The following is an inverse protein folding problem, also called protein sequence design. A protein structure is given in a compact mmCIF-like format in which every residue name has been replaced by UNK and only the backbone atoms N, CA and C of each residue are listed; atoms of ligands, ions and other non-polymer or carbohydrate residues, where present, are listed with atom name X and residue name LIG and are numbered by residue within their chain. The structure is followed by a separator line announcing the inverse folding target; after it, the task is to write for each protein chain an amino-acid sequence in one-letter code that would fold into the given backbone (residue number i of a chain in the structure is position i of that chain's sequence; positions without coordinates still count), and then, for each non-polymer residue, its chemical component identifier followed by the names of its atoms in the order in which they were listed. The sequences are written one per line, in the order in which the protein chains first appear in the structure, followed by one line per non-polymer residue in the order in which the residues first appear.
data_IF_887783699664
#
_entry.id   IF_887783699664
#
_cell.length_a   1.000
_cell.length_b   1.000
_cell.length_c   1.000
_cell.angle_alpha   90.00
_cell.angle_beta   90.00
_cell.angle_gamma   90.00
#
_symmetry.space_group_name_H-M   'P 1'
#
loop_
_entity.id
_entity.type
_entity.pdbx_description
1 polymer ?
#
# COMPACT_ATOMS: atom_id res chain seq x y z
N UNK A 1 -20.00 -0.98 7.22
CA UNK A 1 -19.98 -0.17 8.15
C UNK A 1 -18.17 0.10 8.21
N UNK A 2 -17.82 0.95 8.09
CA UNK A 2 -16.29 1.17 8.44
C UNK A 2 -16.08 1.62 10.33
N UNK A 3 -15.05 0.68 10.93
CA UNK A 3 -15.27 0.86 12.06
C UNK A 3 -14.18 1.47 12.23
N UNK A 4 -14.55 2.63 13.12
CA UNK A 4 -13.56 3.21 13.90
C UNK A 4 -12.44 3.24 14.51
N UNK A 5 -11.18 3.59 14.54
CA UNK A 5 -10.54 2.88 15.41
C UNK A 5 -10.74 3.13 16.78
N UNK A 6 -10.45 2.48 18.26
CA UNK A 6 -10.42 3.04 19.04
C UNK A 6 -9.61 3.91 19.51
N UNK A 7 -9.83 4.85 20.25
CA UNK A 7 -8.70 6.13 20.43
C UNK A 7 -7.68 5.59 21.45
N UNK A 8 -7.72 4.45 21.95
CA UNK A 8 -6.49 3.70 23.29
C UNK A 8 -5.89 3.02 21.99
N UNK A 9 -6.35 2.33 20.96
CA UNK A 9 -5.75 1.05 19.82
C UNK A 9 -4.48 1.99 20.01
N UNK A 10 -3.34 0.63 19.99
CA UNK A 10 -1.94 0.90 19.82
C UNK A 10 -1.95 1.27 18.24
N UNK A 11 -0.85 1.79 17.92
CA UNK A 11 -0.47 1.92 16.58
C UNK A 11 0.22 0.72 16.42
N UNK A 12 0.09 0.15 14.70
CA UNK A 12 0.41 -1.08 14.74
C UNK A 12 1.94 -1.25 13.60
N UNK A 13 3.27 -2.24 13.51
CA UNK A 13 4.19 -2.05 12.90
C UNK A 13 4.52 -3.15 12.56
N UNK A 14 4.63 -3.16 11.00
CA UNK A 14 4.94 -4.78 10.33
C UNK A 14 6.29 -4.29 8.89
N UNK A 15 6.18 -5.79 8.86
CA UNK A 15 7.04 -5.76 7.46
C UNK A 15 6.19 -6.34 6.63
N UNK A 16 6.16 -6.40 5.03
CA UNK A 16 5.79 -6.51 4.00
C UNK A 16 6.81 -8.08 3.90
N UNK A 17 6.43 -8.95 4.03
CA UNK A 17 7.10 -10.36 4.07
C UNK A 17 7.57 -11.36 2.68
N UNK A 18 9.07 -10.52 2.71
CA UNK A 18 10.14 -11.26 1.72
C UNK A 18 10.66 -12.37 2.22
N UNK A 19 10.11 -13.86 1.59
CA UNK A 19 11.23 -14.86 2.35
C UNK A 19 12.45 -14.78 2.11
N UNK A 20 13.59 -15.16 3.15
CA UNK A 20 14.75 -14.88 3.36
C UNK A 20 15.48 -16.29 2.63
N UNK A 21 14.74 -16.78 2.18
CA UNK A 21 15.39 -18.09 0.85
C UNK A 21 14.44 -17.31 -0.28
N UNK A 22 15.25 -17.67 -1.46
CA UNK A 22 13.81 -17.54 -3.08
C UNK A 22 13.02 -16.34 -2.83
N UNK A 23 13.08 -15.74 -2.45
CA UNK A 23 11.85 -14.49 -2.44
C UNK A 23 10.72 -15.58 -2.52
N UNK A 24 9.76 -14.90 -3.16
CA UNK A 24 8.46 -15.34 -3.25
C UNK A 24 8.37 -16.65 -4.02
N UNK A 25 9.49 -17.05 -4.81
CA UNK A 25 9.60 -18.37 -5.48
C UNK A 25 9.65 -19.31 -4.45
N UNK A 26 9.45 -19.31 -3.08
CA UNK A 26 9.72 -19.51 -1.44
C UNK A 26 7.95 -20.54 -1.89
N UNK A 27 7.22 -19.79 -2.49
CA UNK A 27 5.77 -20.34 -2.38
C UNK A 27 5.32 -21.65 -3.35
N UNK A 28 6.79 -22.07 -4.40
CA UNK A 28 6.63 -23.24 -5.06
C UNK A 28 7.09 -24.16 -4.05
N UNK A 29 7.45 -24.33 -3.06
CA UNK A 29 8.37 -25.45 -2.41
C UNK A 29 8.49 -24.77 -0.89
N UNK A 30 7.76 -24.86 -0.27
CA UNK A 30 7.29 -24.35 1.08
C UNK A 30 8.36 -25.04 2.00
N UNK A 31 9.77 -23.97 2.83
CA UNK A 31 10.38 -24.23 4.15
C UNK A 31 9.83 -23.65 4.63
N UNK A 32 8.95 -24.04 6.30
CA UNK A 32 8.25 -23.51 6.98
C UNK A 32 9.30 -23.55 7.82
N UNK A 33 10.56 -24.32 8.10
CA UNK A 33 11.51 -23.95 9.18
C UNK A 33 12.36 -22.75 8.94
N UNK A 34 12.63 -22.23 7.54
CA UNK A 34 12.58 -21.33 7.40
C UNK A 34 11.71 -19.91 7.40
N UNK A 35 10.31 -20.15 7.15
CA UNK A 35 9.83 -19.05 7.40
C UNK A 35 9.45 -18.88 8.95
N UNK A 36 9.51 -19.95 9.92
CA UNK A 36 9.95 -20.06 11.51
C UNK A 36 11.09 -19.10 11.57
N UNK A 37 12.07 -19.10 11.31
CA UNK A 37 13.19 -17.95 11.44
C UNK A 37 13.40 -16.57 11.26
N UNK A 38 12.78 -16.82 10.13
CA UNK A 38 12.73 -15.24 9.22
C UNK A 38 11.31 -14.35 10.25
N UNK A 39 10.21 -15.20 10.69
CA UNK A 39 9.16 -14.44 11.87
C UNK A 39 9.57 -14.29 13.25
N UNK A 40 10.64 -15.11 13.81
CA UNK A 40 11.49 -14.88 15.02
C UNK A 40 12.31 -13.56 14.67
N UNK A 41 12.77 -13.31 13.73
CA UNK A 41 13.63 -12.23 13.75
C UNK A 41 13.22 -11.12 13.72
N UNK A 42 11.78 -11.06 13.01
CA UNK A 42 10.95 -10.16 12.63
C UNK A 42 9.97 -9.48 14.33
N UNK A 43 9.70 -10.26 15.03
CA UNK A 43 9.36 -10.55 16.18
C UNK A 43 9.98 -10.08 17.24
N UNK A 44 11.71 -10.27 17.23
CA UNK A 44 12.51 -9.66 17.77
C UNK A 44 12.39 -7.81 17.60
N UNK A 45 12.40 -8.01 16.45
CA UNK A 45 12.60 -6.52 16.17
C UNK A 45 11.28 -5.68 16.65
N UNK A 46 10.30 -6.52 17.15
CA UNK A 46 9.08 -5.66 17.86
C UNK A 46 8.17 -5.17 16.87
N UNK A 47 8.01 -6.42 16.09
CA UNK A 47 6.74 -5.92 14.67
C UNK A 47 5.34 -6.67 15.02
N UNK A 48 4.35 -5.91 15.18
CA UNK A 48 3.32 -6.53 15.16
C UNK A 48 1.94 -7.94 14.46
N UNK A 49 2.58 -7.38 12.92
CA UNK A 49 2.30 -7.61 12.07
C UNK A 49 2.97 -8.49 10.40
N UNK A 50 2.61 -9.35 9.75
CA UNK A 50 3.56 -8.99 8.41
C UNK A 50 2.52 -9.13 7.42
N UNK A 51 2.71 -8.95 6.32
CA UNK A 51 1.63 -8.79 5.26
C UNK A 51 2.49 -10.25 4.00
N UNK A 52 1.73 -11.11 3.85
CA UNK A 52 2.58 -12.26 2.62
C UNK A 52 2.09 -12.28 1.46
N UNK A 53 2.43 -12.84 0.59
CA UNK A 53 2.24 -12.65 -1.10
C UNK A 53 2.47 -14.25 -1.70
N UNK A 54 1.17 -14.81 -1.33
CA UNK A 54 1.25 -16.26 -1.77
C UNK A 54 1.08 -16.09 -3.50
N UNK A 55 1.86 -15.96 -4.14
CA UNK A 55 1.81 -16.31 -5.53
C UNK A 55 0.39 -17.00 -6.06
N UNK A 56 -0.57 -16.12 -6.99
CA UNK A 56 -1.55 -16.27 -7.60
C UNK A 56 -1.17 -17.26 -8.28
N UNK A 57 -0.28 -17.36 -9.55
CA UNK A 57 -0.23 -18.89 -10.36
C UNK A 57 -0.06 -20.09 -9.56
N UNK A 58 0.88 -19.92 -8.15
CA UNK A 58 1.17 -21.05 -7.55
C UNK A 58 -0.83 -21.85 -7.25
N UNK A 59 -1.26 -20.91 -6.31
CA UNK A 59 -2.50 -20.89 -5.96
C UNK A 59 -3.59 -21.31 -6.82
N UNK A 60 -3.42 -20.61 -8.54
CA UNK A 60 -5.00 -21.09 -9.01
C UNK A 60 -4.20 -20.73 -10.63
N UNK A 61 -3.27 -22.27 -10.69
CA UNK A 61 -2.87 -22.40 -12.17
C UNK A 61 -4.10 -22.62 -13.04
N UNK A 62 -4.88 -22.77 -12.48
CA UNK A 62 -6.04 -23.24 -13.78
C UNK A 62 -7.46 -22.31 -13.65
N UNK A 63 -8.27 -21.77 -13.88
CA UNK A 63 -9.61 -21.02 -13.55
C UNK A 63 -10.19 -21.75 -13.08
N UNK A 64 -10.46 -23.06 -13.24
CA UNK A 64 -11.31 -24.10 -12.01
C UNK A 64 -10.33 -25.30 -11.15
N UNK A 65 -8.87 -24.83 -11.12
CA UNK A 65 -8.15 -25.52 -10.28
C UNK A 65 -7.95 -24.27 -9.63
N UNK A 66 -7.66 -24.49 -8.03
CA UNK A 66 -7.43 -24.33 -6.77
C UNK A 66 -7.01 -25.47 -6.10
N UNK A 67 -5.64 -24.70 -5.76
CA UNK A 67 -4.29 -26.00 -5.51
C UNK A 67 -4.70 -26.14 -3.63
N UNK A 68 -5.16 -27.15 -3.42
CA UNK A 68 -5.42 -27.71 -1.92
C UNK A 68 -3.79 -27.45 -1.16
N UNK A 69 -3.36 -28.15 -1.64
CA UNK A 69 -1.74 -28.09 -1.09
C UNK A 69 -1.13 -26.47 -1.34
N UNK A 70 -1.29 -25.85 -1.68
CA UNK A 70 -0.81 -24.24 -1.68
C UNK A 70 -1.78 -23.46 -0.41
N UNK A 71 -3.02 -23.62 -0.68
CA UNK A 71 -4.07 -23.04 0.34
C UNK A 71 -3.73 -23.79 1.89
N UNK A 72 -3.14 -24.41 2.02
CA UNK A 72 -2.63 -25.26 3.12
C UNK A 72 -1.23 -24.54 3.45
N UNK A 73 -0.59 -24.37 2.18
CA UNK A 73 0.56 -23.38 2.56
C UNK A 73 0.37 -22.29 3.20
N UNK A 74 -0.60 -21.77 2.63
CA UNK A 74 -0.84 -20.08 3.26
C UNK A 74 -1.12 -20.37 4.62
N UNK A 75 -1.97 -21.42 4.92
CA UNK A 75 -2.73 -21.53 6.60
C UNK A 75 -1.88 -22.16 7.39
N UNK A 76 -0.69 -22.59 7.08
CA UNK A 76 0.31 -23.13 7.72
C UNK A 76 1.43 -21.96 7.23
N UNK A 77 1.62 -20.69 7.49
CA UNK A 77 2.26 -19.59 7.05
C UNK A 77 1.82 -19.24 8.15
N UNK A 78 0.59 -18.95 7.89
CA UNK A 78 0.04 -17.74 8.89
C UNK A 78 -0.06 -18.49 10.33
N UNK A 79 -0.37 -19.48 10.47
CA UNK A 79 -0.37 -20.27 11.77
C UNK A 79 0.90 -20.17 12.39
N UNK A 80 2.13 -20.49 11.56
CA UNK A 80 3.51 -20.32 12.24
C UNK A 80 3.71 -18.41 12.40
N UNK A 81 3.38 -17.33 11.79
CA UNK A 81 3.24 -16.61 12.36
C UNK A 81 2.61 -16.17 13.76
N UNK A 82 1.88 -17.09 13.96
CA UNK A 82 0.84 -16.86 15.36
C UNK A 82 1.54 -17.31 16.16
N UNK A 83 3.07 -18.57 16.12
CA UNK A 83 3.72 -18.69 16.85
C UNK A 83 4.60 -18.05 17.67
N UNK A 84 5.11 -17.03 17.01
CA UNK A 84 5.32 -15.68 17.22
C UNK A 84 4.73 -14.18 17.40
N UNK A 85 3.44 -14.29 17.76
CA UNK A 85 2.66 -13.21 18.12
C UNK A 85 2.10 -12.19 16.78
N UNK A 86 2.87 -13.17 16.13
CA UNK A 86 2.37 -11.71 14.23
C UNK A 86 1.26 -11.82 14.03
N UNK A 87 0.45 -10.80 13.73
CA UNK A 87 -0.66 -10.98 12.55
C UNK A 87 -0.22 -10.96 11.38
N UNK A 88 -0.91 -11.48 10.52
CA UNK A 88 -1.01 -11.49 9.08
C UNK A 88 -2.22 -11.38 8.16
N UNK A 89 -1.60 -10.56 7.18
CA UNK A 89 -2.46 -10.12 6.24
C UNK A 89 -1.97 -10.62 4.84
N UNK A 90 -3.14 -11.19 4.30
CA UNK A 90 -2.83 -12.06 2.51
C UNK A 90 -3.15 -11.18 1.73
N UNK A 91 -2.30 -10.83 0.79
CA UNK A 91 -2.89 -10.88 -0.71
C UNK A 91 -3.10 -11.90 -1.54
N UNK A 92 -4.69 -12.05 -2.16
CA UNK A 92 -4.96 -12.83 -2.88
C UNK A 92 -4.39 -12.84 -4.56
N UNK A 93 -4.84 -11.72 -4.78
CA UNK A 93 -4.79 -11.94 -6.38
C UNK A 93 -3.46 -11.14 -6.40
N UNK A 94 -1.94 -11.65 -6.24
CA UNK A 94 -0.98 -11.67 -6.09
C UNK A 94 -0.39 -11.43 -7.60
N UNK A 95 -0.75 -10.63 -8.22
CA UNK A 95 -0.24 -10.35 -9.85
C UNK A 95 1.11 -9.70 -10.26
N UNK A 96 1.67 -8.64 -9.43
CA UNK A 96 2.96 -7.65 -9.31
C UNK A 96 3.68 -7.05 -8.35
N UNK A 97 4.63 -7.74 -8.41
CA UNK A 97 5.60 -7.36 -7.24
C UNK A 97 7.19 -7.43 -7.70
N UNK A 98 7.40 -6.18 -7.27
CA UNK A 98 9.35 -5.78 -7.42
C UNK A 98 9.69 -6.12 -9.33
N UNK A 99 8.86 -5.46 -10.33
CA UNK A 99 8.63 -5.51 -11.58
C UNK A 99 8.23 -6.68 -12.15
N UNK A 100 8.05 -7.97 -11.78
CA UNK A 100 7.28 -9.04 -11.76
C UNK A 100 6.23 -9.36 -12.34
N UNK A 101 5.53 -9.94 -12.68
CA UNK A 101 4.28 -10.26 -13.64
C UNK A 101 3.85 -11.75 -13.11
N UNK A 102 2.86 -11.99 -11.80
CA UNK A 102 2.45 -13.46 -11.86
C UNK A 102 0.99 -13.47 -12.09
N UNK A 103 1.08 -13.48 -13.70
CA UNK A 103 -0.09 -13.51 -14.03
C UNK A 103 -0.53 -15.06 -14.32
N UNK A 104 -2.00 -15.93 -14.06
CA UNK A 104 -1.81 -16.89 -14.51
C UNK A 104 -2.00 -17.33 -15.79
N UNK A 105 -1.67 -17.88 -16.33
CA UNK A 105 -1.30 -18.44 -17.26
C UNK A 105 -3.23 -18.52 -18.33
N UNK A 106 -3.87 -18.92 -17.50
CA UNK A 106 -5.41 -18.81 -18.79
C UNK A 106 -6.27 -17.36 -18.45
N UNK A 107 -5.29 -16.87 -18.44
CA UNK A 107 -5.87 -15.15 -18.61
C UNK A 107 -5.23 -15.05 -19.62
N UNK A 108 -3.68 -15.64 -20.04
CA UNK A 108 -3.50 -14.67 -21.51
C UNK A 108 -3.37 -16.34 -22.74
N UNK A 109 -4.27 -16.64 -22.67
CA UNK A 109 -4.91 -17.21 -24.20
C UNK A 109 -5.01 -16.80 -25.28
N UNK A 110 -5.17 -17.75 -26.23
CA UNK A 110 -5.43 -17.15 -27.65
C UNK A 110 -6.75 -16.44 -27.92
N UNK A 111 -7.22 -15.98 -27.29
CA UNK A 111 -8.51 -15.08 -26.29
C UNK A 111 -8.47 -14.68 -25.29
N UNK A 112 -7.72 -13.20 -25.41
CA UNK A 112 -7.10 -12.21 -24.51
C UNK A 112 -8.28 -12.00 -23.25
N UNK A 113 -8.36 -12.36 -22.21
CA UNK A 113 -9.22 -11.90 -21.25
C UNK A 113 -8.41 -10.96 -20.16
N UNK A 114 -9.47 -10.01 -20.21
CA UNK A 114 -9.27 -8.52 -19.20
C UNK A 114 -9.53 -9.06 -17.95
N UNK A 115 -8.55 -9.18 -16.82
CA UNK A 115 -8.99 -9.57 -15.52
C UNK A 115 -10.11 -8.72 -14.38
N UNK A 116 -10.17 -7.81 -15.21
CA UNK A 116 -11.37 -7.19 -14.08
C UNK A 116 -12.34 -6.68 -14.70
N UNK A 117 -12.30 -7.47 -15.72
CA UNK A 117 -14.26 -7.07 -16.66
C UNK A 117 -14.62 -8.09 -17.10
N UNK A 118 -13.96 -9.77 -18.02
CA UNK A 118 -14.19 -10.79 -18.07
C UNK A 118 -15.08 -11.60 -17.19
N UNK A 119 -15.78 -11.92 -17.36
CA UNK A 119 -16.83 -12.97 -16.03
C UNK A 119 -16.37 -14.10 -15.34
N UNK A 120 -15.47 -14.67 -16.49
CA UNK A 120 -14.85 -15.75 -16.26
C UNK A 120 -13.47 -15.46 -15.35
N UNK A 121 -12.83 -14.68 -15.71
CA UNK A 121 -11.86 -14.40 -15.02
C UNK A 121 -12.49 -13.75 -13.45
N UNK A 122 -13.71 -12.95 -13.17
CA UNK A 122 -13.72 -12.38 -11.68
C UNK A 122 -14.38 -13.19 -11.39
N UNK A 123 -14.84 -14.03 -11.79
CA UNK A 123 -15.67 -15.47 -11.21
C UNK A 123 -14.31 -16.61 -10.54
N UNK A 124 -13.31 -16.61 -11.27
CA UNK A 124 -12.14 -17.56 -10.90
C UNK A 124 -11.36 -16.52 -9.50
N UNK A 125 -11.09 -15.42 -9.84
CA UNK A 125 -10.68 -14.91 -8.72
C UNK A 125 -11.49 -14.65 -7.78
N UNK A 126 -13.29 -14.52 -7.28
CA UNK A 126 -13.85 -14.70 -6.55
C UNK A 126 -14.03 -15.96 -5.95
N UNK A 127 -14.00 -16.89 -6.38
CA UNK A 127 -13.63 -18.81 -6.17
C UNK A 127 -12.72 -18.52 -5.51
N UNK A 128 -11.11 -18.39 -6.02
CA UNK A 128 -9.80 -17.96 -5.03
C UNK A 128 -9.82 -17.01 -3.49
N UNK A 129 -10.79 -16.07 -3.23
CA UNK A 129 -10.90 -14.94 -2.13
C UNK A 129 -12.15 -16.15 -1.23
N UNK A 130 -12.89 -16.67 -1.58
CA UNK A 130 -13.67 -17.39 -1.02
C UNK A 130 -13.38 -18.78 -0.45
N UNK A 131 -12.08 -19.59 -1.31
CA UNK A 131 -11.88 -20.70 -0.57
C UNK A 131 -10.56 -20.43 0.07
N UNK A 132 -9.67 -19.59 -0.17
CA UNK A 132 -8.63 -18.91 0.85
C UNK A 132 -9.75 -18.22 2.36
N UNK A 133 -10.48 -17.68 2.20
CA UNK A 133 -11.33 -17.39 3.19
C UNK A 133 -11.82 -18.50 4.35
N UNK A 134 -12.52 -19.49 3.52
CA UNK A 134 -12.98 -21.23 4.28
C UNK A 134 -12.12 -21.58 4.89
N UNK A 135 -10.54 -20.66 4.24
CA UNK A 135 -9.24 -21.90 5.16
C UNK A 135 -8.63 -20.94 5.94
N UNK A 136 -8.86 -20.05 6.41
CA UNK A 136 -8.23 -18.64 6.88
C UNK A 136 -9.37 -18.30 8.27
N UNK A 137 -10.24 -17.77 7.77
CA UNK A 137 -11.66 -17.41 8.34
C UNK A 137 -11.99 -17.56 9.63
N UNK A 138 -10.82 -18.51 10.51
CA UNK A 138 -10.69 -18.90 12.18
C UNK A 138 -9.73 -19.11 12.71
N UNK A 139 -8.74 -18.72 11.87
CA UNK A 139 -7.27 -18.13 12.42
C UNK A 139 -7.30 -16.91 13.22
N UNK A 140 -6.72 -16.96 14.70
CA UNK A 140 -7.32 -15.95 15.35
C UNK A 140 -6.37 -14.59 14.88
N UNK A 141 -4.82 -15.00 14.59
CA UNK A 141 -3.99 -14.25 14.02
C UNK A 141 -4.32 -13.82 12.51
N UNK A 142 -5.34 -13.81 12.07
CA UNK A 142 -5.63 -13.08 10.59
C UNK A 142 -6.59 -12.21 10.26
N UNK A 143 -5.92 -11.03 10.08
CA UNK A 143 -6.26 -9.84 9.65
C UNK A 143 -7.15 -9.40 8.76
N UNK A 144 -6.95 -10.28 7.66
CA UNK A 144 -7.56 -9.79 6.55
C UNK A 144 -7.05 -9.55 5.37
N UNK A 145 -7.93 -9.92 4.18
CA UNK A 145 -6.71 -9.85 2.84
C UNK A 145 -6.91 -8.70 2.45
N UNK A 146 -5.93 -8.29 1.71
CA UNK A 146 -5.42 -7.52 0.47
C UNK A 146 -6.33 -8.06 -0.82
N UNK A 147 -7.17 -7.38 -1.25
CA UNK A 147 -7.72 -8.09 -2.54
C UNK A 147 -6.30 -8.49 -3.94
N UNK A 148 -5.63 -7.54 -3.88
CA UNK A 148 -4.55 -7.47 -4.76
C UNK A 148 -2.91 -6.69 -4.60
N UNK A 149 -1.81 -6.91 -4.55
CA UNK A 149 -1.42 -6.32 -4.57
C UNK A 149 -0.65 -5.19 -5.70
N UNK A 150 -1.26 -3.45 -5.42
CA UNK A 150 -1.32 -2.67 -6.98
C UNK A 150 -1.39 -3.16 -7.98
N UNK A 151 -2.65 -3.82 -7.73
CA UNK A 151 -3.25 -4.58 -9.44
C UNK A 151 -3.64 -3.70 -10.14
N UNK A 152 -3.85 -2.45 -9.80
CA UNK A 152 -3.77 -1.42 -10.76
C UNK A 152 -2.94 -1.03 -12.03
N UNK A 153 -1.77 -1.44 -11.48
CA UNK A 153 -1.02 -1.47 -12.34
C UNK A 153 -1.09 -1.83 -14.18
N UNK A 154 -1.43 -3.24 -13.83
CA UNK A 154 -2.09 -3.83 -15.04
C UNK A 154 -3.16 -2.67 -16.06
N UNK A 155 -3.97 -1.84 -15.54
CA UNK A 155 -4.77 -0.95 -16.11
C UNK A 155 -3.92 0.08 -16.74
N UNK A 156 -2.63 0.41 -15.75
CA UNK A 156 -2.07 1.55 -16.57
C UNK A 156 -1.60 1.95 -17.76
N UNK A 157 -1.71 2.85 -18.73
CA UNK A 157 -1.08 3.52 -19.19
C UNK A 157 0.69 3.02 -19.67
N UNK A 158 1.18 2.80 -18.70
CA UNK A 158 2.65 2.59 -18.70
C UNK A 158 2.96 0.92 -19.23
N UNK A 159 2.21 0.10 -18.31
CA UNK A 159 2.12 -1.26 -18.50
C UNK A 159 2.08 -1.81 -20.16
N UNK A 160 3.50 -2.86 -19.91
CA UNK A 160 3.55 -3.31 -21.59
C UNK A 160 2.18 -3.65 -22.28
N UNK A 161 1.53 -4.55 -21.34
CA UNK A 161 0.37 -5.13 -21.81
C UNK A 161 -1.38 -4.61 -21.30
N UNK A 162 -1.39 -3.63 -20.98
CA UNK A 162 -2.64 -3.03 -20.40
C UNK A 162 -3.87 -3.53 -20.45
N UNK A 163 -4.56 -3.92 -19.26
CA UNK A 163 -6.14 -4.27 -19.53
C UNK A 163 -6.35 -2.77 -18.96
N UNK A 164 -6.84 -2.02 -19.94
CA UNK A 164 -7.78 -0.28 -19.62
C UNK A 164 -9.25 -1.27 -19.56
N UNK A 165 -9.55 -0.19 -18.06
CA UNK A 165 -10.85 -0.13 -17.04
C UNK A 165 -11.44 1.32 -16.86
N UNK A 166 -13.00 1.25 -16.90
CA UNK A 166 -13.41 2.51 -16.42
C UNK A 166 -13.36 2.74 -15.10
N UNK A 167 -13.82 3.67 -14.22
CA UNK A 167 -13.68 3.84 -12.92
C UNK A 167 -14.86 2.87 -12.41
N UNK A 168 -16.02 2.64 -12.99
CA UNK A 168 -17.51 1.44 -13.20
C UNK A 168 -17.07 0.03 -13.27
N UNK A 169 -16.32 0.04 -13.64
CA UNK A 169 -15.29 -1.61 -14.05
C UNK A 169 -14.39 -1.70 -13.03
N UNK A 170 -13.17 -0.90 -12.60
CA UNK A 170 -12.82 -0.65 -11.29
C UNK A 170 -13.55 -1.08 -10.15
N UNK A 171 -14.33 -0.18 -9.24
CA UNK A 171 -15.24 -0.19 -8.68
C UNK A 171 -16.20 -1.86 -8.69
N UNK A 172 -16.44 -2.26 -9.56
CA UNK A 172 -17.57 -3.19 -9.18
C UNK A 172 -16.25 -4.50 -9.11
N UNK A 173 -15.24 -4.25 -9.89
CA UNK A 173 -14.55 -5.32 -9.45
C UNK A 173 -13.56 -5.50 -8.07
N UNK A 174 -13.28 -4.44 -7.53
CA UNK A 174 -13.28 -4.44 -6.47
C UNK A 174 -14.18 -4.67 -5.23
N UNK A 175 -15.37 -4.27 -5.24
CA UNK A 175 -16.51 -4.21 -4.99
C UNK A 175 -16.79 -6.40 -4.65
N UNK A 176 -16.61 -6.93 -5.91
CA UNK A 176 -16.74 -8.32 -6.32
C UNK A 176 -15.82 -8.71 -4.87
N UNK A 177 -14.52 -8.86 -5.66
CA UNK A 177 -13.58 -9.41 -4.48
C UNK A 177 -13.75 -9.08 -2.79
N UNK A 178 -13.71 -7.74 -2.24
CA UNK A 178 -14.56 -7.73 -1.05
C UNK A 178 -15.98 -8.18 -0.68
N UNK A 179 -16.82 -8.36 -1.36
CA UNK A 179 -17.84 -8.91 -0.36
C UNK A 179 -17.39 -10.26 -0.82
N UNK A 180 -16.87 -11.30 -1.59
CA UNK A 180 -16.32 -12.49 -1.50
C UNK A 180 -15.81 -12.75 -0.50
N UNK A 181 -14.84 -11.90 -0.26
CA UNK A 181 -14.44 -11.71 1.26
C UNK A 181 -14.51 -11.65 2.72
N UNK A 182 -16.00 -10.48 2.10
CA UNK A 182 -16.61 -10.63 3.27
C UNK A 182 -17.50 -11.42 3.44
N UNK A 183 -17.85 -12.55 2.60
CA UNK A 183 -18.87 -13.75 3.07
C UNK A 183 -17.92 -14.91 3.42
N UNK A 184 -16.72 -15.10 3.18
CA UNK A 184 -15.60 -16.15 3.24
C UNK A 184 -15.04 -15.88 4.75
N UNK A 185 -14.78 -14.81 5.18
CA UNK A 185 -14.02 -14.30 6.28
C UNK A 185 -14.91 -13.14 7.24
N UNK A 186 -16.06 -12.96 7.41
CA UNK A 186 -16.42 -11.69 7.83
C UNK A 186 -16.45 -11.63 9.19
N UNK A 187 -15.13 -11.75 10.13
CA UNK A 187 -14.78 -11.08 11.28
C UNK A 187 -13.65 -10.43 10.86
N UNK A 188 -13.06 -10.52 9.91
CA UNK A 188 -12.13 -9.31 8.92
C UNK A 188 -11.74 -7.97 8.71
N UNK A 189 -10.77 -7.27 8.38
CA UNK A 189 -10.70 -6.44 7.67
C UNK A 189 -10.11 -6.40 6.50
N UNK A 190 -11.24 -6.40 5.25
CA UNK A 190 -10.62 -7.06 4.16
C UNK A 190 -10.45 -5.59 3.49
N UNK A 191 -9.30 -5.20 2.47
CA UNK A 191 -8.98 -3.77 1.89
C UNK A 191 -8.33 -4.52 -0.06
N UNK A 192 -8.28 -3.27 -0.21
CA UNK A 192 -7.34 -3.82 -1.74
C UNK A 192 -6.18 -1.95 -1.31
N UNK A 193 -5.47 -2.26 -2.48
CA UNK A 193 -4.26 -1.69 -2.51
C UNK A 193 -3.73 -1.18 -4.09
N UNK A 194 -3.53 0.11 -4.11
CA UNK A 194 -3.66 0.70 -5.72
C UNK A 194 -1.77 1.59 -5.55
N UNK A 195 -1.25 1.20 -6.61
CA UNK A 195 -0.16 2.25 -6.66
C UNK A 195 -0.68 3.53 -7.43
N UNK A 196 0.53 4.17 -7.33
CA UNK A 196 0.59 5.73 -7.44
C UNK A 196 -0.04 6.39 -8.70
N UNK A 197 -0.63 5.33 -9.93
CA UNK A 197 -1.32 5.56 -10.83
C UNK A 197 -3.03 5.84 -10.21
N UNK A 198 -3.49 5.25 -9.32
CA UNK A 198 -4.75 5.82 -9.07
C UNK A 198 -4.47 6.92 -8.61
N UNK A 199 -3.70 7.77 -7.94
CA UNK A 199 -3.20 9.01 -6.88
C UNK A 199 -2.88 10.06 -8.31
N UNK A 200 -1.89 9.86 -9.15
CA UNK A 200 -1.65 10.99 -10.20
C UNK A 200 -1.49 10.24 -11.44
N UNK A 201 -2.24 9.87 -12.36
CA UNK A 201 -2.01 9.51 -13.64
C UNK A 201 -4.18 9.64 -13.95
N UNK A 202 -3.99 11.12 -15.16
CA UNK A 202 -5.02 11.21 -15.49
C UNK A 202 -5.35 10.16 -15.83
N UNK A 203 -6.96 10.10 -16.21
CA UNK A 203 -7.75 8.77 -17.11
C UNK A 203 -6.99 7.44 -16.89
N UNK A 204 -6.80 7.53 -15.34
CA UNK A 204 -6.61 5.35 -15.34
C UNK A 204 -8.12 5.21 -14.34
N UNK A 205 -8.45 4.26 -14.48
CA UNK A 205 -10.42 4.27 -14.02
C UNK A 205 -9.87 3.89 -12.73
N UNK A 206 -9.19 3.28 -11.62
CA UNK A 206 -8.83 3.22 -10.16
C UNK A 206 -8.44 5.19 -10.11
N UNK A 207 -9.41 4.96 -8.99
CA UNK A 207 -9.15 6.95 -8.38
C UNK A 207 -8.83 6.71 -7.34
N UNK A 208 -8.71 8.01 -6.59
CA UNK A 208 -8.24 8.32 -5.21
C UNK A 208 -9.43 8.05 -5.19
N UNK A 209 -10.71 8.47 -4.99
CA UNK A 209 -11.97 8.16 -4.25
C UNK A 209 -12.36 6.46 -4.24
N UNK A 210 -12.27 5.26 -5.23
CA UNK A 210 -12.11 4.47 -5.41
C UNK A 210 -11.36 4.08 -3.77
N UNK A 211 -9.63 4.03 -4.08
CA UNK A 211 -8.96 3.95 -3.02
C UNK A 211 -9.51 4.20 -1.75
N UNK A 212 -9.81 5.41 -1.34
CA UNK A 212 -10.36 6.02 -0.08
C UNK A 212 -11.55 5.66 0.37
N UNK A 213 -12.66 4.72 -0.30
CA UNK A 213 -14.01 4.72 -0.05
C UNK A 213 -14.46 3.06 0.17
N UNK A 214 -13.54 2.36 -0.79
CA UNK A 214 -14.08 1.24 -0.48
C UNK A 214 -12.93 -0.01 0.52
N UNK A 215 -13.59 -0.89 0.53
CA UNK A 215 -12.89 -2.27 1.78
C UNK A 215 -12.67 -1.64 3.36
N UNK A 216 -12.22 -1.90 4.10
CA UNK A 216 -12.22 -1.54 5.88
C UNK A 216 -11.66 -0.78 6.10
N UNK A 217 -10.54 -0.39 5.31
CA UNK A 217 -9.65 0.59 5.80
C UNK A 217 -9.22 1.53 4.19
N UNK A 218 -8.43 2.77 3.98
CA UNK A 218 -7.68 2.99 2.99
C UNK A 218 -5.90 2.69 2.96
N UNK A 219 -5.82 2.35 1.79
CA UNK A 219 -4.47 1.78 1.91
C UNK A 219 -3.33 2.78 1.27
N UNK A 220 -2.34 3.12 1.43
CA UNK A 220 -1.40 3.95 1.03
C UNK A 220 0.13 3.54 0.98
N UNK A 221 0.33 3.63 -0.20
CA UNK A 221 1.94 2.94 -0.43
C UNK A 221 2.58 4.34 -0.72
N UNK A 222 3.87 4.72 -0.13
CA UNK A 222 4.75 5.54 -0.14
C UNK A 222 6.19 5.09 -0.64
N UNK A 223 6.07 5.55 -2.08
CA UNK A 223 7.31 5.39 -2.48
C UNK A 223 8.43 6.37 -3.31
N UNK A 224 8.99 7.09 -2.94
CA UNK A 224 10.27 8.01 -3.06
C UNK A 224 10.60 7.77 -4.57
N UNK A 225 10.83 6.95 -5.21
CA UNK A 225 11.22 6.96 -6.32
C UNK A 225 11.18 7.14 -7.55
N UNK A 226 9.57 7.13 -7.65
CA UNK A 226 8.63 8.01 -8.63
C UNK A 226 8.65 9.21 -8.68
N UNK A 227 9.89 9.83 -9.03
CA UNK A 227 10.07 11.42 -9.03
C UNK A 227 10.06 12.39 -8.17
N UNK A 228 9.64 12.26 -6.87
CA UNK A 228 9.77 12.79 -5.35
C UNK A 228 11.63 12.87 -4.98
N UNK A 229 11.77 11.95 -4.65
CA UNK A 229 13.59 11.89 -4.63
C UNK A 229 14.61 12.85 -5.71
N UNK A 230 14.03 12.23 -7.14
CA UNK A 230 14.84 12.52 -9.03
C UNK A 230 15.32 14.46 -8.44
N UNK A 231 13.67 14.46 -8.03
CA UNK A 231 13.09 16.26 -8.23
C UNK A 231 13.64 17.10 -6.91
N UNK A 232 13.49 16.25 -5.95
CA UNK A 232 13.62 17.14 -4.14
C UNK A 232 14.67 17.07 -3.64
N UNK A 233 15.77 16.17 -3.77
CA UNK A 233 16.67 14.94 -3.30
C UNK A 233 15.66 13.68 -2.06
N UNK A 234 16.84 12.84 -1.96
CA UNK A 234 16.75 11.36 -1.38
C UNK A 234 16.51 11.81 0.27
N UNK A 235 17.12 12.88 0.58
CA UNK A 235 16.57 13.78 2.52
C UNK A 235 16.43 14.77 2.34
N UNK A 236 15.56 15.16 2.10
CA UNK A 236 14.54 16.50 1.74
C UNK A 236 13.23 16.68 2.16
N UNK A 237 12.65 17.75 3.09
CA UNK A 237 10.86 17.74 3.55
C UNK A 237 9.88 16.77 2.46
N UNK A 238 10.01 17.04 1.41
CA UNK A 238 9.50 16.45 0.44
C UNK A 238 9.43 14.40 0.45
N UNK A 239 10.99 14.21 0.68
CA UNK A 239 11.01 13.15 0.57
C UNK A 239 10.77 12.22 1.87
N UNK A 240 11.22 12.75 3.24
CA UNK A 240 11.14 12.47 4.52
C UNK A 240 9.67 12.84 5.12
N UNK A 241 8.48 13.64 4.02
CA UNK A 241 7.38 13.52 4.41
C UNK A 241 6.27 13.12 3.51
N UNK A 242 6.90 12.29 2.67
CA UNK A 242 6.12 11.74 1.35
C UNK A 242 5.04 10.77 1.84
N UNK A 243 5.05 9.45 3.18
CA UNK A 243 4.23 9.29 3.63
C UNK A 243 3.22 9.87 3.94
N UNK A 244 3.02 10.81 5.07
CA UNK A 244 2.26 11.72 5.50
C UNK A 244 1.41 12.50 4.65
N UNK A 245 2.48 12.79 3.23
CA UNK A 245 1.28 13.61 2.24
C UNK A 245 0.51 12.58 1.63
N UNK A 246 0.63 11.27 1.11
CA UNK A 246 -0.11 10.10 0.57
C UNK A 246 -1.01 10.20 1.96
N UNK A 247 -0.75 9.78 3.11
CA UNK A 247 -2.34 9.88 4.44
C UNK A 247 -3.01 10.46 4.34
N UNK A 248 -2.89 12.12 4.20
CA UNK A 248 -3.47 13.62 4.05
C UNK A 248 -4.21 13.39 2.85
N UNK A 249 -3.79 13.45 1.74
CA UNK A 249 -4.46 13.46 0.76
C UNK A 249 -5.68 12.33 0.35
N UNK A 250 -5.34 11.06 0.98
CA UNK A 250 -6.36 9.74 0.82
C UNK A 250 -7.56 10.32 1.90
N UNK A 251 -7.26 11.19 2.58
CA UNK A 251 -8.25 11.79 3.77
C UNK A 251 -9.26 12.57 2.87
N UNK A 252 -8.33 13.77 2.11
CA UNK A 252 -9.61 14.24 1.39
C UNK A 252 -10.61 13.80 0.29
N UNK A 253 -10.54 12.35 0.14
CA UNK A 253 -11.66 11.81 -0.68
C UNK A 253 -12.12 11.26 0.23
N UNK A 254 -12.11 10.30 1.16
CA UNK A 254 -12.92 9.72 2.43
C UNK A 254 -14.03 10.34 2.84
N UNK A 255 -15.53 9.70 2.47
CA UNK A 255 -16.57 10.18 2.84
C UNK A 255 -17.15 10.01 4.30
N UNK A 256 -15.60 8.84 4.90
CA UNK A 256 -15.63 9.25 6.56
C UNK A 256 -14.73 9.76 6.66
N UNK A 257 -14.10 11.24 7.83
CA UNK A 257 -13.53 11.92 7.96
C UNK A 257 -11.88 11.08 8.98
N UNK A 258 -12.83 9.96 9.71
CA UNK A 258 -12.06 9.18 10.92
C UNK A 258 -12.07 7.70 9.77
N UNK A 259 -11.97 7.20 8.70
CA UNK A 259 -11.88 6.32 8.09
C UNK A 259 -9.98 5.70 8.13
N UNK A 260 -10.17 4.72 9.18
CA UNK A 260 -8.93 4.40 9.31
C UNK A 260 -7.73 4.18 8.02
N UNK A 261 -6.57 4.50 8.01
CA UNK A 261 -5.86 4.77 7.00
C UNK A 261 -4.71 3.75 7.43
N UNK A 262 -4.00 2.62 6.22
CA UNK A 262 -3.33 1.97 6.62
C UNK A 262 -1.84 2.46 5.66
N UNK A 263 -0.57 2.98 6.20
CA UNK A 263 0.28 3.26 5.63
C UNK A 263 1.60 1.36 5.41
N UNK A 264 0.52 1.09 4.06
CA UNK A 264 0.89 -0.40 3.72
C UNK A 264 2.25 -0.73 3.50
N UNK A 265 2.72 0.50 2.31
CA UNK A 265 3.87 0.18 1.86
C UNK A 265 4.49 1.61 2.25
N UNK A 266 5.99 1.38 2.81
CA UNK A 266 7.04 2.54 2.59
C UNK A 266 8.42 1.80 2.77
N UNK A 267 8.89 2.10 2.05
CA UNK A 267 10.57 1.51 1.98
C UNK A 267 11.69 2.57 1.43
N UNK A 268 12.91 2.58 1.83
CA UNK A 268 14.03 3.36 1.93
C UNK A 268 14.98 2.38 0.50
N UNK A 269 14.78 3.13 -0.82
CA UNK A 269 15.01 2.49 -2.21
C UNK A 269 16.77 3.54 -2.50
N UNK A 270 18.07 2.27 -2.41
CA UNK A 270 18.74 2.60 -2.79
C UNK A 270 19.05 3.27 -3.89
N UNK A 271 18.11 3.54 -4.85
CA UNK A 271 18.21 4.35 -6.14
C UNK A 271 18.84 5.76 -5.62
N UNK A 272 17.86 6.12 -4.49
CA UNK A 272 17.44 7.71 -3.82
C UNK A 272 18.05 7.86 -3.01
N UNK A 273 19.05 6.92 -1.95
CA UNK A 273 19.23 7.04 -0.27
C UNK A 273 20.52 6.35 -0.63
N UNK A 274 21.41 6.77 0.27
CA UNK A 274 22.69 5.75 0.25
C UNK A 274 22.48 5.37 1.45
N UNK A 275 23.24 4.14 1.90
CA UNK A 275 22.81 2.86 2.89
C UNK A 275 23.33 3.77 4.40
N UNK A 276 24.21 4.72 4.50
CA UNK A 276 24.00 5.93 5.70
C UNK A 276 22.52 6.39 6.12
N UNK A 277 22.32 7.04 5.00
CA UNK A 277 20.85 7.66 4.71
C UNK A 277 19.67 6.68 4.80
N UNK A 278 20.27 5.54 5.04
CA UNK A 278 18.32 4.88 5.11
C UNK A 278 17.70 5.00 6.83
N UNK A 279 18.65 4.49 7.60
CA UNK A 279 18.19 4.70 8.79
C UNK A 279 17.46 5.95 9.48
N UNK A 280 18.20 7.22 9.00
CA UNK A 280 17.52 8.36 9.56
C UNK A 280 16.41 8.58 8.22
N UNK A 281 16.23 8.28 6.85
CA UNK A 281 15.09 8.20 6.28
C UNK A 281 13.63 7.45 7.14
N UNK A 282 13.94 6.09 7.39
CA UNK A 282 12.83 5.50 8.35
C UNK A 282 12.36 6.18 9.51
N UNK A 283 12.93 6.79 10.04
CA UNK A 283 12.81 7.45 11.54
C UNK A 283 12.11 8.80 10.75
N UNK A 284 12.48 9.58 9.82
CA UNK A 284 11.51 10.86 9.75
C UNK A 284 10.71 10.54 9.03
N UNK A 285 10.20 9.74 7.88
CA UNK A 285 9.24 9.23 7.46
C UNK A 285 8.16 8.79 8.26
N UNK A 286 8.74 7.97 9.20
CA UNK A 286 7.53 6.99 9.96
C UNK A 286 7.22 8.35 10.98
N UNK A 287 7.98 8.78 11.54
CA UNK A 287 7.53 10.35 12.68
C UNK A 287 7.04 11.28 12.60
N UNK A 288 6.79 11.48 10.56
CA UNK A 288 6.33 12.37 9.86
C UNK A 288 4.59 11.72 9.80
N UNK A 289 4.67 10.38 9.28
CA UNK A 289 3.28 9.23 9.38
C UNK A 289 2.44 9.29 10.52
N UNK A 290 3.33 9.14 11.46
CA UNK A 290 2.41 8.81 12.71
C UNK A 290 2.00 10.32 13.62
N UNK A 291 2.26 11.65 12.77
CA UNK A 291 1.46 13.00 13.38
C UNK A 291 -0.08 12.85 12.50
N UNK A 292 -0.39 11.82 12.06
CA UNK A 292 -1.72 11.92 11.08
C UNK A 292 -2.65 11.31 11.74
N UNK A 293 -3.89 11.69 11.72
CA UNK A 293 -5.04 11.19 12.53
C UNK A 293 -5.56 9.62 12.11
N UNK A 294 -6.19 8.93 12.51
CA UNK A 294 -7.01 7.56 12.35
C UNK A 294 -5.44 6.76 11.72
N UNK A 295 -4.78 6.87 11.79
CA UNK A 295 -3.56 6.04 11.10
C UNK A 295 -3.49 4.75 12.20
N UNK A 296 -3.97 3.46 11.54
CA UNK A 296 -3.99 1.96 11.80
C UNK A 296 -2.43 1.53 12.08
N UNK A 297 -1.91 1.76 10.92
CA UNK A 297 -0.56 1.06 11.12
C UNK A 297 0.21 1.23 9.95
N UNK A 298 2.14 1.15 10.33
CA UNK A 298 2.93 1.36 9.17
C UNK A 298 3.70 -0.48 8.74
N UNK A 299 3.30 -0.47 7.53
CA UNK A 299 4.03 -1.59 7.15
C UNK A 299 5.21 -1.60 6.14
N UNK A 300 6.65 -1.71 6.71
CA UNK A 300 7.55 -1.60 5.79
C UNK A 300 8.57 -2.70 4.67
N UNK A 301 8.49 -2.08 3.71
CA UNK A 301 8.89 -2.67 2.74
C UNK A 301 9.86 -2.54 2.32
N UNK A 302 10.91 -4.01 2.61
CA UNK A 302 10.38 -5.13 2.91
C UNK A 302 11.06 -6.12 4.31
N UNK A 303 10.91 -7.09 4.72
CA UNK A 303 11.65 -7.48 5.69
C UNK A 303 13.17 -8.40 5.39
N UNK A 304 13.40 -8.70 4.37
CA UNK A 304 14.69 -9.23 3.72
C UNK A 304 14.86 -9.11 2.55
N UNK A 305 16.02 -8.83 2.88
CA UNK A 305 16.95 -8.50 1.49
C UNK A 305 16.56 -9.47 0.28
N UNK A 306 16.55 -9.34 -0.65
CA UNK A 306 16.78 -10.10 -2.12
C UNK A 306 17.94 -10.90 -1.98
N UNK A 307 18.19 -12.27 -2.57
CA UNK A 307 19.57 -12.89 -2.98
C UNK A 307 19.94 -12.38 -4.08
N UNK A 308 20.94 -12.07 -4.34
CA UNK A 308 21.64 -11.74 -5.60
C UNK A 308 21.73 -13.10 -6.31
N UNK A 309 21.61 -14.25 -6.65
CA UNK A 309 22.13 -15.28 -6.81
C UNK A 309 20.71 -15.87 -7.91
N UNK A 310 19.12 -14.89 -7.56
CA UNK A 310 17.70 -14.25 -8.52
C UNK A 310 18.26 -13.36 -9.11
N UNK A 311 18.03 -13.45 -10.59
CA UNK A 311 18.69 -11.83 -11.51
C UNK A 311 16.90 -11.12 -11.69
N UNK A 312 17.30 -10.37 -12.69
CA UNK A 312 16.47 -9.26 -13.27
C UNK A 312 15.36 -8.56 -12.16
N UNK A 313 16.05 -8.56 -11.12
CA UNK A 313 15.44 -7.47 -10.17
C UNK A 313 16.03 -6.00 -10.58
N UNK A 314 15.33 -4.95 -10.43
CA UNK A 314 16.15 -3.53 -10.01
C UNK A 314 16.79 -3.76 -9.21
N UNK A 315 18.38 -2.81 -9.60
CA UNK A 315 18.92 -3.06 -8.33
C UNK A 315 18.85 -2.63 -6.94
N UNK A 316 17.63 -1.18 -7.00
CA UNK A 316 17.16 -1.30 -5.48
C UNK A 316 16.05 -2.63 -4.53
N UNK A 317 15.84 -3.41 -5.23
CA UNK A 317 15.22 -4.25 -4.66
C UNK A 317 15.83 -5.16 -3.67
N UNK A 318 17.36 -5.42 -4.20
CA UNK A 318 18.30 -6.14 -3.44
C UNK A 318 18.87 -5.98 -2.03
N UNK A 319 18.02 -4.47 -1.68
CA UNK A 319 18.57 -3.95 -0.55
C UNK A 319 17.33 -3.57 0.32
N UNK A 320 16.24 -3.37 0.18
CA UNK A 320 15.34 -3.11 0.53
C UNK A 320 14.82 -3.20 2.18
N UNK A 321 15.26 -4.79 2.29
CA UNK A 321 14.78 -5.22 4.04
C UNK A 321 15.64 -4.75 5.05
N UNK A 322 14.78 -5.03 5.87
CA UNK A 322 14.82 -4.61 7.06
C UNK A 322 16.28 -5.58 8.12
N UNK A 323 16.13 -7.02 7.62
CA UNK A 323 17.23 -8.04 7.90
C UNK A 323 17.58 -8.13 6.83
N UNK A 324 19.33 -8.27 6.82
CA UNK A 324 19.97 -9.14 5.13
C UNK A 324 19.68 -10.42 5.06
N UNK A 325 20.67 -10.83 4.33
CA UNK A 325 20.82 -12.39 3.61
C UNK A 325 21.14 -13.26 4.93
N UNK A 326 22.19 -12.78 5.82
CA UNK A 326 22.49 -13.34 6.76
C UNK A 326 21.68 -13.60 7.89
N UNK A 327 20.29 -12.98 7.79
CA UNK A 327 19.39 -12.97 9.27
C UNK A 327 19.91 -12.07 10.24
N UNK A 328 21.02 -11.41 9.47
CA UNK A 328 21.50 -10.02 10.64
C UNK A 328 20.05 -8.62 10.34
N UNK A 329 19.55 -8.49 11.58
CA UNK A 329 19.59 -6.67 10.94
C UNK A 329 19.76 -6.01 11.04
N UNK A 330 19.54 -5.35 10.21
CA UNK A 330 20.32 -3.88 9.07
C UNK A 330 20.43 -3.11 10.05
N UNK A 331 21.14 -1.89 9.83
CA UNK A 331 21.38 -0.53 10.82
C UNK A 331 19.87 -0.06 10.33
N UNK A 332 19.01 -0.04 9.37
CA UNK A 332 17.41 0.35 8.76
C UNK A 332 16.51 -0.40 10.37
N UNK A 333 16.89 -1.75 10.23
CA UNK A 333 15.82 -2.80 10.90
C UNK A 333 16.57 -2.13 12.76
N UNK A 334 17.51 -2.05 12.94
CA UNK A 334 17.59 -1.78 14.32
C UNK A 334 17.05 -0.55 14.25
N UNK A 335 17.38 0.44 13.54
CA UNK A 335 16.94 1.46 13.94
C UNK A 335 15.01 2.25 14.29
N UNK A 336 14.30 0.67 13.25
CA UNK A 336 13.47 0.63 13.54
C UNK A 336 12.75 0.08 14.84
N UNK A 337 13.57 -1.22 15.22
CA UNK A 337 13.17 -1.71 16.34
C UNK A 337 13.13 -0.43 17.78
N UNK A 338 14.42 0.17 17.60
CA UNK A 338 14.80 1.08 18.33
C UNK A 338 13.51 2.42 18.61
N UNK A 339 13.09 2.68 17.54
CA UNK A 339 11.91 3.91 17.65
C UNK A 339 10.32 3.21 18.15
N UNK A 340 10.14 2.10 17.76
CA UNK A 340 8.85 1.28 17.65
C UNK A 340 8.30 1.63 19.28
N UNK A 341 9.01 1.33 20.34
CA UNK A 341 8.47 1.47 21.87
C UNK A 341 8.22 2.72 21.71
N UNK A 342 8.67 3.96 21.65
CA UNK A 342 8.03 4.97 21.53
C UNK A 342 6.87 5.34 21.06
N UNK A 343 6.97 4.87 19.53
CA UNK A 343 5.88 5.73 18.67
C UNK A 343 4.59 4.63 18.86
N UNK A 344 4.64 3.62 19.73
CA UNK A 344 3.50 2.72 19.98
C UNK A 344 2.05 3.38 20.73
N UNK A 345 2.67 4.17 21.50
CA UNK A 345 1.91 4.97 22.20
C UNK A 345 1.22 6.36 21.16
N UNK A 346 -0.15 6.29 20.90
CA UNK A 346 -0.68 7.30 19.86
C UNK A 346 -0.51 8.66 21.07
N UNK A 347 -0.22 9.90 20.50
CA UNK A 347 -0.23 11.22 20.48
C UNK A 347 -1.34 11.77 19.74
N UNK A 348 -1.76 12.99 20.14
CA UNK A 348 -2.50 13.71 19.38
C UNK A 348 -1.91 14.03 17.92
N UNK A 349 -2.53 14.34 16.72
CA UNK A 349 -1.72 14.62 16.20
C UNK A 349 -1.94 16.38 15.99
N UNK A 350 -1.12 17.04 15.25
CA UNK A 350 -0.81 18.34 15.49
C UNK A 350 -2.18 19.25 14.76
N UNK A 351 -2.80 20.10 15.20
CA UNK A 351 -3.78 20.73 14.13
C UNK A 351 -3.86 21.11 12.83
N UNK A 352 -4.50 20.99 12.15
CA UNK A 352 -4.18 21.39 10.71
C UNK A 352 -5.24 21.93 9.91
N UNK A 353 -4.77 23.47 10.32
CA UNK A 353 -5.65 24.63 10.60
C UNK A 353 -5.33 24.90 9.09
N UNK A 354 -4.55 24.57 8.07
CA UNK A 354 -4.62 25.05 6.27
C UNK A 354 -4.61 24.09 5.58
N UNK A 355 -5.79 24.11 5.13
CA UNK A 355 -6.20 23.40 3.71
C UNK A 355 -5.65 22.99 2.65
N UNK A 356 -5.00 22.45 1.72
CA UNK A 356 -4.47 22.60 0.69
C UNK A 356 -5.76 22.00 -0.32
N UNK A 357 -6.35 22.76 -1.47
CA UNK A 357 -7.06 22.63 -2.53
C UNK A 357 -7.17 21.69 -3.01
N UNK A 358 -7.81 20.23 -3.36
CA UNK A 358 -7.81 19.81 -4.55
C UNK A 358 -9.07 19.51 -5.58
N UNK A 359 -8.80 20.94 -6.45
CA UNK A 359 -10.57 20.89 -7.42
C UNK A 359 -10.90 19.29 -8.02
N UNK A 360 -11.92 19.10 -7.86
CA UNK A 360 -12.58 18.20 -7.84
C UNK A 360 -13.52 18.39 -9.30
N UNK A 361 -14.46 17.23 -10.06
CA UNK A 361 -15.16 17.26 -10.84
C UNK A 361 -16.87 16.81 -9.92
N UNK A 362 -17.85 16.44 -10.69
CA UNK A 362 -19.08 16.64 -10.63
C UNK A 362 -18.94 15.13 -9.28
N UNK A 363 -17.83 13.82 -9.95
CA UNK A 363 -17.95 12.76 -9.70
C UNK A 363 -16.64 12.58 -8.53
N UNK A 364 -16.29 13.49 -7.87
CA UNK A 364 -15.01 14.01 -7.12
C UNK A 364 -13.66 13.24 -7.69
N UNK A 365 -13.58 13.58 -8.77
CA UNK A 365 -12.60 13.31 -9.72
C UNK A 365 -11.78 14.36 -9.42
N UNK A 366 -10.32 14.42 -9.19
CA UNK A 366 -9.53 15.41 -9.51
C UNK A 366 -9.32 15.93 -10.87
N UNK A 367 -9.67 17.32 -10.91
CA UNK A 367 -9.88 17.75 -12.28
C UNK A 367 -8.00 17.63 -13.16
N UNK A 368 -6.63 17.15 -12.08
CA UNK A 368 -5.50 16.84 -12.62
C UNK A 368 -5.14 15.96 -12.05
N UNK A 369 -4.79 14.71 -12.08
CA UNK A 369 -3.75 14.15 -11.13
C UNK A 369 -2.31 14.31 -11.28
N UNK A 370 -2.39 14.64 -12.24
CA UNK A 370 -0.84 14.57 -12.47
C UNK A 370 -0.31 16.14 -12.15
N UNK A 371 -1.66 16.85 -11.33
CA UNK A 371 -1.03 18.00 -10.31
C UNK A 371 -1.04 17.67 -8.86
N UNK A 372 -1.19 16.58 -8.26
CA UNK A 372 -0.89 16.04 -7.17
C UNK A 372 0.12 15.63 -6.65
N UNK A 373 0.86 14.64 -8.36
CA UNK A 373 1.97 13.78 -8.28
C UNK A 373 3.36 14.95 -8.30
N UNK A 374 4.61 14.47 -7.79
CA UNK A 374 5.89 14.68 -7.56
C UNK A 374 5.94 16.24 -8.26
N UNK A 375 6.21 17.02 -8.09
CA UNK A 375 6.57 18.73 -8.80
C UNK A 375 5.57 18.74 -9.70
N UNK A 376 3.91 18.73 -9.64
CA UNK A 376 2.65 19.54 -9.74
C UNK A 376 2.77 19.99 -8.55
N UNK A 377 1.56 21.24 -8.74
CA UNK A 377 1.04 22.16 -8.05
C UNK A 377 0.58 22.24 -7.06
N UNK A 378 -0.71 21.01 -6.88
CA UNK A 378 -0.83 20.07 -5.52
C UNK A 378 0.62 20.05 -4.46
N UNK A 379 1.22 19.78 -4.77
CA UNK A 379 2.59 18.59 -4.30
C UNK A 379 3.12 19.86 -3.90
N UNK A 380 3.45 20.92 -4.98
CA UNK A 380 4.68 21.81 -4.74
C UNK A 380 4.00 22.63 -3.37
N UNK A 381 2.62 22.93 -3.16
CA UNK A 381 1.90 24.08 -1.98
C UNK A 381 1.97 23.33 -0.81
N UNK A 382 2.28 21.89 -1.05
CA UNK A 382 2.41 20.71 0.51
C UNK A 382 4.02 20.97 0.50
N UNK A 383 4.94 21.52 -0.38
CA UNK A 383 6.38 21.06 0.27
C UNK A 383 6.76 22.54 0.72
N UNK A 384 6.19 22.96 0.12
CA UNK A 384 5.86 25.34 0.75
C UNK A 384 5.69 25.21 1.74
N UNK A 385 4.43 24.56 2.13
CA UNK A 385 3.89 24.60 3.94
C UNK A 385 4.48 24.04 4.41
N UNK A 386 4.88 22.92 4.37
CA UNK A 386 6.13 22.01 5.27
C UNK A 386 7.48 22.91 5.48
N UNK A 387 7.60 22.78 4.61
CA UNK A 387 9.03 23.69 4.65
C UNK A 387 9.08 25.45 5.70
N UNK A 388 7.95 26.21 5.76
CA UNK A 388 7.26 26.62 5.87
C UNK A 388 6.87 26.54 7.70
N UNK A 389 7.22 25.11 7.71
CA UNK A 389 7.01 24.42 9.43
C UNK A 389 5.69 24.22 10.05
N UNK A 390 4.56 24.81 8.50
CA UNK A 390 3.13 24.03 9.05
C UNK A 390 3.03 22.90 8.40
N UNK A 391 1.84 22.08 9.44
CA UNK A 391 1.23 20.82 8.75
C UNK A 391 -0.25 21.26 8.47
N UNK A 392 0.07 20.73 7.16
CA UNK A 392 -1.32 20.95 5.88
C UNK A 392 -2.32 19.93 5.89
N UNK A 393 -3.36 20.12 5.43
CA UNK A 393 -4.13 18.95 5.48
C UNK A 393 -4.75 19.42 3.53
N UNK A 394 -5.05 18.11 3.03
CA UNK A 394 -6.01 18.48 1.98
C UNK A 394 -7.61 18.54 2.12
N UNK A 395 -8.11 19.32 1.42
CA UNK A 395 -9.54 19.33 1.36
C UNK A 395 -9.95 19.06 -0.43
N UNK A 396 -10.97 18.66 -0.96
CA UNK A 396 -11.72 18.86 -1.89
C UNK A 396 -12.60 20.14 -2.75
N UNK A 397 -12.15 20.91 -3.47
CA UNK A 397 -12.70 21.66 -3.64
C UNK A 397 -14.37 21.81 -3.22
N UNK A 398 -15.26 21.05 -3.22
CA UNK A 398 -16.51 20.58 -2.35
C UNK A 398 -16.60 20.51 -0.92
N UNK A 399 -15.29 20.20 -0.56
CA UNK A 399 -15.26 20.16 0.88
C UNK A 399 -14.68 21.31 1.14
N UNK A 400 -14.15 22.45 0.57
CA UNK A 400 -13.60 23.85 0.80
C UNK A 400 -14.81 24.74 -0.14
N UNK A 401 -15.67 24.22 -0.57
CA UNK A 401 -16.56 25.30 -0.55
C UNK A 401 -17.87 25.09 0.90
N UNK A 402 -17.79 24.56 1.90
CA UNK A 402 -18.44 23.80 3.10
C UNK A 402 -17.76 24.23 4.23
N UNK A 403 -18.11 25.15 4.57
CA UNK A 403 -17.75 26.23 5.96
C UNK A 403 -17.90 25.11 7.39
N UNK A 404 -18.94 24.41 7.33
CA UNK A 404 -19.26 23.41 8.68
C UNK A 404 -18.05 21.96 8.27
N UNK A 405 -17.93 21.83 7.19
CA UNK A 405 -16.84 20.41 6.85
C UNK A 405 -15.90 20.92 6.91
N UNK A 406 -15.37 22.27 6.64
CA UNK A 406 -13.96 22.86 7.59
C UNK A 406 -13.54 23.34 9.01
N UNK A 407 -15.07 23.70 9.40
CA UNK A 407 -14.81 23.76 11.05
C UNK A 407 -14.80 22.46 11.74
N UNK A 408 -15.84 21.47 11.13
CA UNK A 408 -15.53 20.03 11.63
C UNK A 408 -13.77 19.52 11.74
N UNK A 409 -13.19 20.30 10.72
CA UNK A 409 -11.54 19.60 10.41
C UNK A 409 -10.96 20.30 10.90
N UNK A 410 -11.10 21.54 11.75
CA UNK A 410 -10.47 23.16 12.62
C UNK A 410 -9.63 23.53 11.02
N UNK A 411 -9.78 23.52 10.18
CA UNK A 411 -9.14 24.05 8.76
C UNK A 411 -10.00 25.36 8.76
N UNK A 412 -8.74 26.63 8.96
CA UNK A 412 -9.14 28.10 9.38
C UNK A 412 -8.67 28.82 7.94
N UNK A 413 -7.59 28.61 6.69
CA UNK A 413 -6.96 28.80 5.90
C UNK A 413 -7.27 27.76 4.85
N UNK A 414 -7.08 28.31 3.44
CA UNK A 414 -7.01 27.83 2.41
C UNK A 414 -6.42 28.31 1.24
N UNK A 415 -5.01 27.38 1.04
CA UNK A 415 -4.31 27.62 -0.56
C UNK A 415 -5.16 26.62 -1.15
N UNK A 416 -4.95 27.47 -2.53
CA UNK A 416 -5.98 27.03 -4.05
C UNK A 416 -4.98 27.17 -5.28
N UNK A 417 -3.57 26.12 -5.22
CA UNK A 417 -3.13 25.83 -6.39
C UNK A 417 -3.13 26.14 -7.32
N UNK A 418 -2.63 26.93 -8.09
CA UNK A 418 -2.50 27.24 -10.11
C UNK A 418 -2.45 25.75 -10.57
N UNK A 419 -3.18 25.36 -11.25
CA UNK A 419 -3.33 23.73 -11.85
C UNK A 419 -2.53 24.48 -13.42
N UNK A 420 -2.11 25.67 -13.55
CA UNK A 420 -1.47 25.62 -15.16
C UNK A 420 0.11 25.36 -14.84
N UNK A 421 0.34 24.38 -15.69
CA UNK A 421 1.29 23.58 -15.91
C UNK A 421 1.26 22.34 -14.90
N UNK A 422 0.39 21.83 -14.66
CA UNK A 422 0.24 20.32 -14.48
C UNK A 422 0.89 19.28 -15.22
N UNK A 423 2.00 18.21 -14.65
CA UNK A 423 2.38 17.36 -15.55
C UNK A 423 1.87 16.34 -15.36
N UNK A 424 2.24 15.77 -17.18
CA UNK A 424 1.59 14.23 -17.51
C UNK A 424 2.10 13.32 -16.80
N UNK A 425 1.81 12.57 -15.58
CA UNK A 425 2.80 11.79 -15.03
C UNK A 425 2.89 10.13 -15.64
N UNK A 426 2.07 10.35 -16.51
CA UNK A 426 2.97 9.24 -17.39
C UNK A 426 4.10 9.31 -17.88
N UNK A 427 4.82 10.72 -18.31
CA UNK A 427 5.66 11.16 -18.66
C UNK A 427 6.68 11.29 -18.20
N UNK A 428 6.82 11.06 -16.73
CA UNK A 428 7.82 11.29 -15.80
C UNK A 428 8.22 10.14 -15.32
N UNK A 429 7.51 9.00 -15.74
CA UNK A 429 8.12 7.44 -15.23
C UNK A 429 8.85 6.69 -16.39
N UNK A 430 9.04 7.06 -17.04
CA UNK A 430 10.02 6.49 -18.34
C UNK A 430 11.69 5.89 -17.76
N UNK A 431 11.28 6.02 -16.37
CA UNK A 431 12.68 5.33 -16.29
C UNK A 431 12.86 4.11 -15.09
N UNK A 432 12.39 2.95 -15.56
CA UNK A 432 12.98 2.12 -14.66
C UNK A 432 13.74 1.09 -15.45
#
# INVERSE_FOLDING_TARGET
MTAHLPADAPLRFGANYTPSTEWMHAWMSLDLDAVRRDFAGLAELGLDHVRIFPLWTVLQPNRTLIRERAVDDVRAVVDAAGEFGLDVSVDVIQGHLSSFDFIPSWLFTWHDKNMFTHPDAVSGQVALVERLGAALGDAGNFLGFTTGNETNQFSAKTHPSPWPVTEAEAAAWITALLDAADRSAPAQQHVHSEYDAAWYMDGHGFTPALASRLGAMTTVHSWIFNGTAQRYGGRSVASDRHAEYMIELSRAFATDPRRPIWLQEVGAPSNCLTPDETPGFLEATVRAAVRTDDLWGITWWCSHDVSRELADFPELEYTLGLVGQDGAAKPIGRRFAEIIPELRERRPAPARTLGIVVEVDDDDTPVSRGALGPGGPVFQAWVDACTGGADPAFVTSRTAADPAALAARGITELIRPDLRGAVDYASQNTVV
#
